data_IF_653355605623
#
_entry.id   IF_653355605623
#
_cell.length_a   1.000
_cell.length_b   1.000
_cell.length_c   1.000
_cell.angle_alpha   90.00
_cell.angle_beta   90.00
_cell.angle_gamma   90.00
#
_symmetry.space_group_name_H-M   'P 1'
#
loop_
_entity.id
_entity.type
_entity.pdbx_description
1 polymer ?
#
# COMPACT_ATOMS: atom_id res chain seq x y z
N UNK A 1 -9.18 13.43 24.99
CA UNK A 1 -10.75 12.66 24.37
C UNK A 1 -10.18 11.67 22.77
N UNK A 2 -10.97 11.01 22.44
CA UNK A 2 -10.29 10.25 21.22
C UNK A 2 -10.69 11.63 20.15
N UNK A 3 -9.87 11.36 19.06
CA UNK A 3 -9.88 11.87 17.90
C UNK A 3 -11.39 11.61 16.98
N UNK A 4 -12.83 11.96 16.96
CA UNK A 4 -13.59 11.93 16.07
C UNK A 4 -13.41 11.77 14.78
N UNK A 5 -13.86 10.85 14.15
CA UNK A 5 -13.97 10.56 12.78
C UNK A 5 -15.70 10.52 12.27
N UNK A 6 -15.60 10.33 10.76
CA UNK A 6 -16.83 10.10 10.18
C UNK A 6 -16.78 8.88 10.20
N UNK A 7 -18.14 8.47 9.74
CA UNK A 7 -18.50 6.82 9.78
C UNK A 7 -17.90 6.47 8.46
N UNK A 8 -16.70 5.61 8.10
CA UNK A 8 -16.41 4.77 6.74
C UNK A 8 -17.32 3.69 6.18
N UNK A 9 -17.58 3.80 4.78
CA UNK A 9 -18.53 3.22 4.16
C UNK A 9 -17.61 2.19 3.38
N UNK A 10 -16.40 2.61 2.65
CA UNK A 10 -15.39 1.62 2.82
C UNK A 10 -13.68 2.50 2.50
N UNK A 11 -13.31 1.99 2.70
CA UNK A 11 -11.63 2.10 2.94
C UNK A 11 -10.94 1.05 3.19
N UNK A 12 -9.57 1.24 2.10
CA UNK A 12 -8.89 0.42 1.90
C UNK A 12 -7.55 0.26 2.96
N UNK A 13 -6.63 -0.23 4.01
CA UNK A 13 -5.49 0.10 4.65
C UNK A 13 -4.21 -1.32 3.18
N UNK A 14 -3.65 -0.15 2.98
CA UNK A 14 -2.33 -1.20 2.04
C UNK A 14 -1.44 -0.97 2.84
N UNK A 15 -0.80 -2.20 2.71
CA UNK A 15 0.82 -2.07 3.04
C UNK A 15 2.05 -2.88 2.12
N UNK A 16 2.88 -2.22 1.89
CA UNK A 16 3.51 -2.26 0.52
C UNK A 16 5.06 -2.29 1.24
N UNK A 17 5.71 -3.84 0.94
CA UNK A 17 6.89 -4.03 0.48
C UNK A 17 7.87 -4.16 -0.08
N UNK A 18 8.97 -3.45 -0.41
CA UNK A 18 9.46 -2.85 -1.05
C UNK A 18 11.11 -3.64 -0.94
N UNK A 19 10.71 -4.61 -1.82
CA UNK A 19 12.07 -5.77 -1.74
C UNK A 19 13.71 -5.02 -3.20
N UNK A 20 14.74 -4.96 -2.50
CA UNK A 20 15.77 -4.34 -3.64
C UNK A 20 16.44 -5.74 -3.65
N UNK A 21 17.02 -6.32 -4.57
CA UNK A 21 16.99 -8.07 -4.68
C UNK A 21 18.15 -8.24 -5.69
N UNK A 22 18.37 -7.29 -6.37
CA UNK A 22 19.74 -7.63 -7.19
C UNK A 22 19.37 -6.25 -8.32
N UNK A 23 20.53 -5.99 -8.79
CA UNK A 23 21.15 -4.77 -9.89
C UNK A 23 19.70 -5.29 -11.18
N UNK A 24 19.66 -6.32 -11.77
CA UNK A 24 18.51 -6.14 -12.85
C UNK A 24 17.48 -7.48 -12.88
N UNK A 25 16.46 -7.20 -13.23
CA UNK A 25 15.47 -8.68 -13.39
C UNK A 25 14.78 -8.60 -14.77
N UNK A 26 15.56 -9.77 -15.77
CA UNK A 26 15.21 -9.86 -16.98
C UNK A 26 13.40 -10.97 -17.43
N UNK A 27 12.56 -9.73 -16.98
CA UNK A 27 10.88 -10.28 -16.98
C UNK A 27 10.82 -10.61 -17.97
N UNK A 28 11.07 -11.09 -19.31
CA UNK A 28 11.17 -12.17 -20.46
C UNK A 28 10.89 -13.38 -19.95
N UNK A 29 12.16 -13.83 -18.76
CA UNK A 29 12.05 -14.99 -18.40
C UNK A 29 11.30 -15.72 -17.64
N UNK A 30 10.12 -15.29 -16.81
CA UNK A 30 8.87 -15.03 -15.76
C UNK A 30 8.06 -15.32 -17.00
N UNK A 31 7.07 -16.19 -16.33
CA UNK A 31 6.19 -17.05 -16.96
C UNK A 31 4.94 -17.26 -16.12
N UNK A 32 5.22 -17.19 -14.66
CA UNK A 32 4.63 -17.42 -13.50
C UNK A 32 4.96 -16.23 -12.47
N UNK A 33 4.06 -16.22 -11.42
CA UNK A 33 5.10 -15.44 -10.04
C UNK A 33 4.32 -16.06 -9.11
N UNK A 34 5.21 -17.14 -7.89
CA UNK A 34 4.70 -17.97 -7.00
C UNK A 34 3.31 -18.50 -7.07
N UNK A 35 3.49 -19.52 -8.23
CA UNK A 35 2.51 -20.35 -9.42
C UNK A 35 1.42 -19.85 -10.02
N UNK A 36 1.09 -18.05 -9.72
CA UNK A 36 -0.14 -17.45 -10.17
C UNK A 36 0.77 -16.85 -11.91
N UNK A 37 -0.52 -16.39 -12.78
CA UNK A 37 -0.25 -16.34 -14.24
C UNK A 37 0.41 -15.03 -13.70
N UNK A 38 1.39 -14.53 -14.46
CA UNK A 38 2.04 -13.11 -14.81
C UNK A 38 1.50 -12.44 -15.45
N UNK A 39 1.51 -11.19 -15.25
CA UNK A 39 0.83 -10.34 -16.51
C UNK A 39 1.47 -8.86 -16.47
N UNK A 40 1.49 -8.35 -17.75
CA UNK A 40 2.44 -6.85 -17.94
C UNK A 40 1.30 -6.10 -16.80
N UNK A 41 1.79 -5.28 -15.51
CA UNK A 41 1.29 -4.14 -14.75
C UNK A 41 1.26 -2.83 -14.98
N UNK A 42 1.37 -2.20 -16.19
CA UNK A 42 1.47 -1.28 -16.57
C UNK A 42 0.73 0.26 -15.86
N UNK A 43 1.42 0.94 -15.39
CA UNK A 43 0.66 2.45 -14.72
C UNK A 43 -0.74 2.72 -15.21
N UNK A 44 -1.47 2.67 -14.38
CA UNK A 44 -3.08 3.10 -14.44
C UNK A 44 -3.54 4.04 -13.93
N UNK A 45 -3.52 5.37 -14.47
CA UNK A 45 -4.18 6.45 -13.82
C UNK A 45 -5.83 6.19 -14.04
N UNK A 46 -6.31 6.48 -13.08
CA UNK A 46 -8.03 6.05 -12.39
C UNK A 46 -9.39 7.09 -13.58
N UNK A 47 -8.68 8.10 -13.24
CA UNK A 47 -9.43 8.88 -14.32
C UNK A 47 -8.72 9.39 -15.72
N UNK A 48 -8.20 9.11 -16.38
CA UNK A 48 -7.27 9.19 -18.15
C UNK A 48 -5.76 8.09 -18.65
N UNK A 49 -6.05 8.06 -19.17
CA UNK A 49 -4.80 7.10 -19.96
C UNK A 49 -3.72 8.26 -19.28
N UNK A 50 -3.03 7.36 -18.68
CA UNK A 50 -1.31 7.38 -18.42
C UNK A 50 -1.01 7.68 -19.53
N UNK A 51 -0.47 9.00 -19.23
CA UNK A 51 0.54 9.41 -20.70
C UNK A 51 2.03 8.65 -21.03
N UNK A 52 2.13 8.36 -22.20
CA UNK A 52 3.28 7.28 -22.32
C UNK A 52 4.69 7.68 -21.99
N UNK A 53 4.97 9.11 -21.49
CA UNK A 53 5.99 9.48 -21.01
C UNK A 53 5.94 9.86 -19.62
N UNK A 54 5.04 9.13 -18.77
CA UNK A 54 4.80 8.86 -17.47
C UNK A 54 5.14 6.82 -17.35
N UNK A 55 4.68 6.04 -18.44
CA UNK A 55 4.69 5.07 -18.50
C UNK A 55 6.50 4.74 -17.95
N UNK A 56 6.27 3.18 -17.51
CA UNK A 56 7.79 2.84 -17.18
C UNK A 56 8.31 2.34 -18.85
N UNK A 57 9.31 2.36 -19.14
CA UNK A 57 9.78 1.62 -20.46
C UNK A 57 9.34 -0.02 -20.35
N UNK A 58 10.11 -0.49 -19.72
CA UNK A 58 9.76 -1.76 -19.37
C UNK A 58 8.57 -1.86 -18.25
N UNK A 59 7.23 -2.30 -18.77
CA UNK A 59 6.09 -2.82 -18.03
C UNK A 59 6.34 -3.78 -16.91
N UNK A 60 6.38 -3.51 -15.34
CA UNK A 60 6.44 -4.52 -14.62
C UNK A 60 5.17 -5.63 -14.75
N UNK A 61 5.89 -6.96 -14.29
CA UNK A 61 4.75 -8.05 -14.14
C UNK A 61 4.25 -8.31 -12.39
N UNK A 62 2.85 -8.29 -12.83
CA UNK A 62 2.41 -8.42 -11.75
C UNK A 62 1.02 -9.37 -11.85
N UNK A 63 1.31 -10.23 -10.41
CA UNK A 63 0.16 -11.41 -10.25
C UNK A 63 -0.13 -10.80 -8.98
N UNK A 64 -1.83 -11.36 -8.77
CA UNK A 64 -2.13 -11.42 -7.62
C UNK A 64 -2.18 -13.23 -7.08
N UNK A 65 -1.78 -12.62 -5.37
CA UNK A 65 -1.17 -13.90 -4.94
C UNK A 65 -2.80 -14.02 -4.35
N UNK A 66 -2.60 -15.72 -3.82
CA UNK A 66 -3.15 -16.25 -2.19
C UNK A 66 -3.47 -15.64 -1.16
N UNK A 67 -4.89 -15.09 -1.01
CA UNK A 67 -5.15 -13.92 0.31
C UNK A 67 -4.37 -14.52 1.38
N UNK A 68 -3.67 -13.53 2.52
CA UNK A 68 -3.45 -13.81 3.62
C UNK A 68 -4.19 -13.96 4.89
N UNK A 69 -4.10 -14.53 5.77
CA UNK A 69 -4.60 -14.06 6.61
C UNK A 69 -3.80 -13.83 8.03
N UNK A 70 -3.94 -12.35 8.56
CA UNK A 70 -3.44 -12.08 9.80
C UNK A 70 -3.98 -11.35 10.97
N UNK A 71 -4.45 -12.30 12.39
CA UNK A 71 -5.03 -11.77 13.41
C UNK A 71 -6.17 -11.90 13.02
N UNK A 72 -7.05 -12.64 12.23
CA UNK A 72 -8.35 -12.75 11.89
C UNK A 72 -8.84 -11.74 10.59
N UNK A 73 -7.96 -10.83 10.48
CA UNK A 73 -8.05 -9.95 9.19
C UNK A 73 -7.63 -10.76 7.76
N UNK A 74 -8.30 -10.78 7.09
CA UNK A 74 -7.97 -11.72 5.58
C UNK A 74 -7.84 -10.19 4.60
N UNK A 75 -6.56 -10.08 3.93
CA UNK A 75 -6.13 -9.45 3.06
C UNK A 75 -5.84 -9.86 1.73
N UNK A 76 -6.16 -9.37 0.51
CA UNK A 76 -5.77 -9.74 -0.43
C UNK A 76 -3.97 -9.04 -0.73
N UNK A 77 -3.49 -9.74 -1.29
CA UNK A 77 -2.17 -9.86 -1.62
C UNK A 77 -1.79 -9.93 -3.05
N UNK A 78 -0.91 -8.61 -3.86
CA UNK A 78 -0.61 -8.99 -5.04
C UNK A 78 1.17 -8.45 -4.90
N UNK A 79 1.89 -8.89 -6.11
CA UNK A 79 3.06 -8.70 -6.71
C UNK A 79 3.35 -8.16 -7.56
N UNK A 80 4.42 -7.08 -7.73
CA UNK A 80 5.34 -6.79 -9.04
C UNK A 80 6.54 -6.62 -9.19
N UNK A 81 7.19 -6.84 -10.20
CA UNK A 81 8.54 -7.03 -10.06
C UNK A 81 8.67 -6.56 -11.43
N UNK A 82 9.52 -5.36 -10.81
CA UNK A 82 10.49 -4.22 -11.84
C UNK A 82 11.73 -4.76 -12.40
N UNK A 83 12.14 -4.69 -13.44
CA UNK A 83 13.15 -4.80 -14.64
C UNK A 83 14.63 -4.61 -13.84
N UNK A 84 14.57 -3.31 -13.30
CA UNK A 84 15.20 -2.71 -12.55
C UNK A 84 15.57 -3.18 -11.05
N UNK A 85 15.67 -4.49 -10.54
CA UNK A 85 15.92 -5.31 -9.12
C UNK A 85 14.70 -5.28 -8.12
N UNK A 86 13.89 -4.42 -8.44
CA UNK A 86 12.88 -4.51 -7.23
C UNK A 86 11.71 -4.78 -7.08
N UNK A 87 11.62 -5.75 -5.98
CA UNK A 87 9.79 -7.10 -6.12
C UNK A 87 9.32 -6.24 -4.92
N UNK A 88 7.78 -5.72 -5.29
CA UNK A 88 6.61 -5.24 -4.66
C UNK A 88 5.68 -6.38 -4.02
N UNK A 89 5.71 -6.14 -2.78
CA UNK A 89 4.72 -7.25 -2.52
C UNK A 89 3.49 -5.88 -1.62
N UNK A 90 2.31 -6.59 -1.57
CA UNK A 90 1.56 -5.17 -1.21
C UNK A 90 0.24 -6.24 -0.89
N UNK A 91 -0.16 -5.95 0.71
CA UNK A 91 -1.88 -6.81 1.13
C UNK A 91 -2.52 -5.36 1.10
N UNK A 92 -3.45 -5.60 0.97
CA UNK A 92 -5.13 -5.05 1.23
C UNK A 92 -5.99 -5.29 1.88
N UNK A 93 -5.98 -4.78 3.08
CA UNK A 93 -6.95 -4.85 4.13
C UNK A 93 -8.32 -3.87 4.08
N UNK A 94 -9.60 -4.41 3.28
CA UNK A 94 -10.41 -3.39 3.17
C UNK A 94 -11.30 -3.01 5.10
N UNK A 95 -11.73 -2.34 4.93
CA UNK A 95 -12.15 -1.70 5.88
C UNK A 95 -13.80 -1.09 6.05
N UNK A 96 -14.88 -1.22 7.06
CA UNK A 96 -16.05 -0.73 7.05
C UNK A 96 -16.29 0.18 8.24
N UNK A 97 -16.65 0.22 9.00
CA UNK A 97 -16.99 0.94 10.43
C UNK A 97 -16.53 2.57 11.15
N UNK A 98 -16.62 2.08 12.52
CA UNK A 98 -16.17 3.32 12.85
C UNK A 98 -14.60 4.01 12.85
N UNK A 99 -14.05 5.52 12.46
CA UNK A 99 -12.82 5.98 12.08
C UNK A 99 -11.89 5.87 13.59
N UNK A 100 -12.28 5.20 14.43
CA UNK A 100 -11.60 4.48 15.90
C UNK A 100 -11.01 3.43 15.18
N UNK A 101 -11.98 2.30 14.87
CA UNK A 101 -11.36 0.94 13.97
C UNK A 101 -10.43 0.77 13.58
N UNK A 102 -10.17 1.71 12.46
CA UNK A 102 -9.54 2.24 11.22
C UNK A 102 -8.06 2.62 11.92
N UNK A 103 -8.25 3.17 12.58
CA UNK A 103 -7.25 3.88 13.42
C UNK A 103 -6.29 2.48 14.48
N UNK A 104 -7.29 1.70 15.10
CA UNK A 104 -7.31 0.33 15.76
C UNK A 104 -6.27 -0.84 14.61
N UNK A 105 -6.71 -0.88 13.55
CA UNK A 105 -6.55 -1.70 12.41
C UNK A 105 -4.87 -0.89 11.57
N UNK A 106 -4.36 0.52 11.55
CA UNK A 106 -3.46 0.95 11.59
C UNK A 106 -2.70 0.49 12.38
N UNK A 107 -2.62 0.76 13.84
CA UNK A 107 -1.88 0.10 14.57
C UNK A 107 -1.54 -1.06 14.90
N UNK A 108 -2.68 -1.68 14.81
CA UNK A 108 -2.17 -3.22 15.01
C UNK A 108 -1.60 -4.24 13.22
N UNK A 109 -1.47 -3.27 12.51
CA UNK A 109 -0.78 -3.32 11.30
C UNK A 109 0.27 -3.08 11.47
N UNK A 110 0.86 -2.16 12.07
CA UNK A 110 2.43 -1.16 12.28
C UNK A 110 3.15 -1.70 13.75
N UNK A 111 2.42 -2.94 14.67
CA UNK A 111 2.72 -3.81 14.90
C UNK A 111 4.15 -4.41 14.59
N UNK A 112 4.91 -4.32 15.27
CA UNK A 112 6.17 -5.50 15.72
C UNK A 112 6.60 -6.28 13.67
N UNK A 113 7.18 -7.45 13.66
CA UNK A 113 7.81 -7.57 12.62
C UNK A 113 7.25 -8.73 11.43
N UNK A 114 5.73 -8.93 11.61
CA UNK A 114 4.27 -9.63 11.41
C UNK A 114 4.95 -9.68 10.00
N UNK A 115 4.05 -8.25 9.17
CA UNK A 115 3.75 -8.53 8.30
C UNK A 115 5.21 -8.02 7.12
N UNK A 116 6.27 -7.06 7.65
CA UNK A 116 7.21 -7.86 6.80
C UNK A 116 8.24 -9.17 6.59
N UNK A 117 7.44 -10.04 7.89
CA UNK A 117 7.91 -11.72 8.24
C UNK A 117 7.14 -12.25 7.17
N UNK A 118 5.57 -12.00 7.03
CA UNK A 118 4.97 -11.97 5.46
C UNK A 118 5.01 -11.94 4.72
N UNK A 119 5.88 -11.01 3.96
CA UNK A 119 5.94 -10.60 3.10
C UNK A 119 7.33 -11.07 2.91
N UNK A 120 8.69 -11.49 3.93
CA UNK A 120 9.92 -12.02 3.38
C UNK A 120 9.48 -13.48 2.99
N UNK A 121 8.82 -14.18 3.71
CA UNK A 121 8.33 -16.09 3.40
C UNK A 121 7.50 -15.72 1.90
N UNK A 122 6.72 -14.58 1.64
CA UNK A 122 6.60 -14.77 -0.22
C UNK A 122 7.30 -14.30 -0.98
N UNK A 123 8.17 -13.41 -0.61
CA UNK A 123 9.64 -12.91 -1.29
C UNK A 123 10.71 -14.09 -1.38
N UNK A 124 10.51 -15.23 -0.61
CA UNK A 124 11.40 -15.82 -0.63
C UNK A 124 11.18 -17.52 -1.50
N UNK A 125 9.50 -17.30 -1.64
CA UNK A 125 8.61 -18.66 -2.74
C UNK A 125 9.49 -17.66 -3.99
N UNK A 126 8.90 -16.13 -4.31
CA UNK A 126 9.13 -15.46 -5.30
C UNK A 126 10.63 -16.16 -6.15
N UNK A 127 11.30 -15.89 -5.69
CA UNK A 127 13.38 -15.62 -5.60
C UNK A 127 13.42 -17.30 -6.31
N UNK A 128 12.66 -17.99 -5.60
CA UNK A 128 13.29 -19.36 -5.77
C UNK A 128 12.76 -19.95 -7.20
N UNK A 129 12.00 -19.32 -7.41
CA UNK A 129 10.91 -19.04 -9.10
C UNK A 129 11.57 -18.71 -10.20
N UNK A 130 12.46 -17.48 -9.16
CA UNK A 130 12.55 -16.33 -10.72
C UNK A 130 14.43 -16.20 -10.12
N UNK A 131 15.10 -17.44 -10.05
CA UNK A 131 16.73 -17.13 -10.05
C UNK A 131 17.50 -17.17 -10.48
N UNK A 132 16.48 -17.56 -11.73
CA UNK A 132 17.64 -17.14 -13.59
C UNK A 132 17.63 -16.36 -14.29
N UNK A 133 16.35 -15.60 -13.27
CA UNK A 133 16.44 -14.41 -14.16
C UNK A 133 17.03 -12.78 -13.42
N UNK A 134 17.33 -13.52 -12.25
CA UNK A 134 18.22 -12.07 -11.45
C UNK A 134 19.56 -11.74 -12.21
N UNK A 135 19.76 -10.83 -12.46
CA UNK A 135 21.24 -9.86 -12.70
C UNK A 135 21.68 -9.94 -11.22
N UNK A 136 23.52 -10.14 -11.33
CA UNK A 136 23.95 -9.25 -10.19
C UNK A 136 23.38 -9.52 -8.71
N UNK A 137 22.53 -10.66 -8.49
CA UNK A 137 21.66 -10.92 -6.87
C UNK A 137 22.49 -10.80 -5.39
N UNK A 138 22.15 -9.70 -4.90
CA UNK A 138 22.67 -9.03 -3.49
C UNK A 138 21.72 -9.36 -2.45
N UNK A 139 22.52 -8.67 -0.92
CA UNK A 139 21.88 -8.78 -0.25
C UNK A 139 20.62 -8.22 -0.44
N UNK A 140 18.91 -8.39 0.24
CA UNK A 140 18.39 -8.18 0.20
C UNK A 140 17.65 -6.53 1.24
N UNK A 141 17.96 -5.20 0.41
CA UNK A 141 16.84 -4.17 1.06
C UNK A 141 15.69 -4.17 1.35
N UNK A 142 15.07 -3.69 2.44
CA UNK A 142 13.66 -3.71 2.31
C UNK A 142 12.82 -2.43 3.27
N UNK A 143 12.15 -1.83 2.11
CA UNK A 143 11.13 -0.63 2.40
C UNK A 143 9.66 -0.69 2.74
N UNK A 144 8.88 -0.60 3.95
CA UNK A 144 7.91 -0.29 3.93
C UNK A 144 7.11 0.62 4.04
N UNK A 145 5.87 0.51 3.56
CA UNK A 145 4.85 1.89 3.16
C UNK A 145 3.36 1.32 3.78
N UNK A 146 2.59 2.22 4.41
CA UNK A 146 1.61 1.91 5.29
C UNK A 146 0.84 3.25 4.58
N UNK A 147 -0.45 2.90 3.85
CA UNK A 147 -1.67 3.95 3.26
C UNK A 147 -2.72 3.89 3.11
N UNK A 148 -3.66 4.65 4.12
CA UNK A 148 -4.78 4.41 3.94
C UNK A 148 -5.20 4.97 2.63
N UNK A 149 -6.21 4.23 2.42
CA UNK A 149 -7.02 4.90 0.89
C UNK A 149 -8.17 4.61 1.85
N UNK A 150 -9.22 5.90 1.59
CA UNK A 150 -10.21 6.49 1.89
C UNK A 150 -11.50 6.58 0.65
N UNK A 151 -12.06 5.62 0.30
CA UNK A 151 -12.82 5.51 -1.11
C UNK A 151 -13.92 6.36 -0.67
N UNK A 152 -15.05 6.26 0.53
CA UNK A 152 -16.45 6.38 0.58
C UNK A 152 -16.70 6.56 2.12
N UNK A 153 -17.11 7.62 2.42
CA UNK A 153 -17.96 7.96 4.11
C UNK A 153 -18.86 8.26 3.73
N UNK A 154 -19.99 7.36 4.87
CA UNK A 154 -21.62 7.14 5.11
C UNK A 154 -22.16 8.60 4.83
N UNK A 155 -21.68 9.54 4.97
CA UNK A 155 -22.31 11.14 4.47
C UNK A 155 -21.19 11.77 3.67
N UNK A 156 -21.36 11.81 2.79
CA UNK A 156 -20.30 12.58 1.82
C UNK A 156 -20.24 13.78 1.74
N UNK A 157 -18.97 13.56 1.93
CA UNK A 157 -17.88 15.28 2.30
C UNK A 157 -17.07 15.35 1.28
N UNK A 158 -17.53 16.54 0.83
CA UNK A 158 -15.88 17.51 -0.19
C UNK A 158 -14.58 17.18 0.70
N UNK A 159 -13.35 17.54 -0.39
CA UNK A 159 -12.30 17.29 0.38
C UNK A 159 -12.02 18.18 1.40
N UNK A 160 -12.45 19.67 0.89
CA UNK A 160 -12.04 21.23 2.15
C UNK A 160 -12.66 20.50 3.51
N UNK A 161 -14.27 20.07 3.27
CA UNK A 161 -15.19 19.68 4.18
C UNK A 161 -14.16 18.97 5.32
N UNK A 162 -14.24 17.61 4.63
CA UNK A 162 -13.05 16.54 5.61
C UNK A 162 -12.04 17.19 6.01
N UNK A 163 -10.85 17.76 5.67
CA UNK A 163 -9.66 18.45 6.08
C UNK A 163 -10.63 19.46 7.09
N UNK A 164 -11.22 20.15 6.88
CA UNK A 164 -11.71 20.96 8.31
C UNK A 164 -12.69 20.45 9.55
N UNK A 165 -13.50 19.82 9.07
CA UNK A 165 -14.45 18.96 10.51
C UNK A 165 -13.56 17.72 10.89
N UNK A 166 -12.56 17.42 10.10
CA UNK A 166 -12.39 15.91 10.59
C UNK A 166 -10.06 15.71 10.48
N UNK A 167 -9.79 16.92 10.67
CA UNK A 167 -8.07 16.99 10.17
C UNK A 167 -7.41 16.55 11.46
N UNK A 168 -7.79 17.10 12.44
CA UNK A 168 -7.48 16.06 14.01
C UNK A 168 -7.70 14.29 13.89
N UNK A 169 -8.71 14.11 13.34
CA UNK A 169 -8.68 12.58 12.87
C UNK A 169 -8.01 11.79 12.04
N UNK A 170 -7.59 12.53 10.90
CA UNK A 170 -6.80 12.18 9.30
C UNK A 170 -5.17 12.42 9.91
N UNK A 171 -4.88 13.53 11.16
CA UNK A 171 -3.53 13.21 11.70
C UNK A 171 -3.44 12.38 12.47
N UNK A 172 -4.39 11.59 13.40
CA UNK A 172 -4.53 10.55 14.17
C UNK A 172 -4.56 9.31 13.37
N UNK A 173 -4.95 9.18 12.23
CA UNK A 173 -4.47 8.09 11.30
C UNK A 173 -3.31 7.65 11.20
N UNK A 174 -2.88 8.91 10.45
CA UNK A 174 -1.40 8.71 9.64
C UNK A 174 -0.47 8.37 10.74
N UNK A 175 -0.89 8.92 11.95
CA UNK A 175 0.45 8.32 12.71
C UNK A 175 0.01 7.78 14.09
N UNK A 176 -1.30 6.82 13.46
CA UNK A 176 -1.27 5.65 14.54
C UNK A 176 -1.73 6.20 15.87
N UNK A 177 -2.38 7.10 16.26
CA UNK A 177 -3.22 7.48 17.28
C UNK A 177 -4.06 8.06 17.46
N UNK A 178 -4.87 7.54 18.55
CA UNK A 178 -5.94 7.95 18.96
C UNK A 178 -6.77 9.54 19.50
N UNK A 179 -5.50 9.74 20.28
CA UNK A 179 -5.55 11.22 21.01
C UNK A 179 -4.98 12.33 20.04
N UNK A 180 -5.86 13.66 20.44
CA UNK A 180 -5.02 14.64 19.17
C UNK A 180 -4.09 14.90 19.36
N UNK A 181 -2.84 15.23 18.47
CA UNK A 181 -1.64 15.59 18.25
C UNK A 181 -1.59 17.22 18.49
N UNK A 182 -0.20 17.37 19.16
CA UNK A 182 -0.63 18.89 19.37
C UNK A 182 -1.15 20.01 18.42
N UNK A 183 -1.36 21.02 17.95
CA UNK A 183 -1.72 21.57 17.06
C UNK A 183 -0.87 22.20 15.62
N UNK A 184 0.41 22.25 16.47
CA UNK A 184 1.67 22.42 15.61
C UNK A 184 1.84 21.41 14.37
N UNK A 185 2.25 19.34 14.92
CA UNK A 185 2.13 18.69 14.80
C UNK A 185 0.83 18.31 13.60
N UNK A 186 0.02 18.97 14.22
CA UNK A 186 -1.53 18.50 12.87
C UNK A 186 -1.08 19.45 11.73
N UNK A 187 -0.62 20.51 11.85
CA UNK A 187 -0.35 21.40 10.49
C UNK A 187 0.77 21.34 10.23
N UNK A 188 1.30 20.74 11.06
CA UNK A 188 2.36 20.40 10.02
C UNK A 188 2.50 19.35 8.94
N UNK A 189 1.65 18.36 9.54
CA UNK A 189 1.28 16.81 8.72
C UNK A 189 0.39 17.35 8.15
N UNK A 190 -0.78 18.22 7.89
CA UNK A 190 -1.43 18.29 6.18
C UNK A 190 -0.87 19.51 5.70
N UNK A 191 0.55 20.26 5.93
CA UNK A 191 1.30 20.99 5.56
C UNK A 191 0.98 20.19 3.87
N UNK A 192 1.29 19.37 3.43
CA UNK A 192 0.98 19.01 1.79
C UNK A 192 -0.27 18.30 1.86
N UNK A 193 -0.70 18.74 1.34
CA UNK A 193 -2.28 18.40 0.61
C UNK A 193 -2.65 18.62 -0.97
N UNK A 194 -2.92 17.90 -1.41
CA UNK A 194 -3.31 18.54 -2.94
C UNK A 194 -4.60 17.38 -3.15
N UNK A 195 -5.37 18.64 -4.15
CA UNK A 195 -6.35 18.05 -5.23
C UNK A 195 -6.10 18.19 -6.04
N UNK A 196 -6.62 17.07 -7.23
CA UNK A 196 -6.30 16.81 -8.75
C UNK A 196 -7.29 17.02 -9.25
N UNK A 197 -8.46 16.77 -8.59
CA UNK A 197 -10.30 16.93 -9.48
C UNK A 197 -10.96 18.04 -8.48
N UNK A 198 -11.52 19.00 -9.64
CA UNK A 198 -12.75 20.00 -8.35
C UNK A 198 -13.34 18.75 -7.70
N UNK A 199 -14.61 19.04 -6.54
CA UNK A 199 -15.46 18.44 -5.76
C UNK A 199 -16.88 18.45 -6.79
#
# INVERSE_FOLDING_TARGET
MPVAGPQIANATFYTSFLFDVSDTIDLTKLRSIAGESAEPAPLRFRAAPTAEHIQFAVPPLGANLPPVALDGVTASARVKIYDYGVISIRFAFPYSGPWSGYIDLAIGLRAGDRLVSEARRVLDEILRDCASALGDPHPTLVEDYFTSALERLDVPLDAAALLDHYGAAIVGLMHAEHQPLAPAEQDETLRQHFSYLPD
#
